data_IF_846874621760
#
_entry.id   IF_846874621760
#
_cell.length_a   1.000
_cell.length_b   1.000
_cell.length_c   1.000
_cell.angle_alpha   90.00
_cell.angle_beta   90.00
_cell.angle_gamma   90.00
#
_symmetry.space_group_name_H-M   'P 1'
#
loop_
_entity.id
_entity.type
_entity.pdbx_description
1 polymer ?
#
# COMPACT_ATOMS: atom_id res chain seq x y z
N UNK A 1 28.83 3.52 36.35
CA UNK A 1 27.56 3.01 35.38
C UNK A 1 28.02 2.00 34.86
N UNK A 2 26.97 0.86 35.61
CA UNK A 2 27.63 -0.87 35.00
C UNK A 2 26.81 -0.69 33.95
N UNK A 3 27.41 -1.35 32.35
CA UNK A 3 26.83 -1.42 31.38
C UNK A 3 26.35 -3.24 31.46
N UNK A 4 24.80 -3.33 30.91
CA UNK A 4 24.37 -5.01 31.35
C UNK A 4 24.06 -5.46 29.90
N UNK A 5 24.79 -6.28 29.53
CA UNK A 5 24.16 -6.90 28.29
C UNK A 5 23.06 -7.75 28.44
N UNK A 6 21.86 -7.15 27.55
CA UNK A 6 20.99 -8.00 27.85
C UNK A 6 20.72 -8.92 26.73
N UNK A 7 19.93 -10.32 27.26
CA UNK A 7 19.48 -11.17 25.99
C UNK A 7 18.72 -10.99 24.86
N UNK A 8 18.75 -11.12 24.03
CA UNK A 8 18.08 -10.20 22.30
C UNK A 8 16.77 -10.73 22.80
N UNK A 9 16.10 -11.34 23.64
CA UNK A 9 14.79 -11.49 23.94
C UNK A 9 14.31 -9.75 25.06
N UNK A 10 15.05 -9.71 26.02
CA UNK A 10 14.67 -8.89 26.80
C UNK A 10 15.06 -7.56 26.10
N UNK A 11 16.18 -7.22 25.05
CA UNK A 11 16.42 -6.12 24.43
C UNK A 11 14.90 -6.10 23.45
N UNK A 12 14.56 -7.05 23.18
CA UNK A 12 13.49 -6.90 22.04
C UNK A 12 12.12 -6.10 23.30
N UNK A 13 11.51 -7.27 24.08
CA UNK A 13 10.35 -6.93 25.12
C UNK A 13 10.72 -5.20 25.26
N UNK A 14 11.99 -4.89 25.57
CA UNK A 14 12.17 -3.46 26.26
C UNK A 14 11.72 -2.20 25.12
N UNK A 15 12.44 -2.68 23.96
CA UNK A 15 12.12 -1.93 22.00
C UNK A 15 10.44 -2.13 21.97
N UNK A 16 10.20 -3.37 22.38
CA UNK A 16 8.52 -3.41 21.43
C UNK A 16 7.90 -2.16 22.60
N UNK A 17 8.17 -2.23 23.89
CA UNK A 17 7.42 -1.51 25.13
C UNK A 17 7.60 -0.17 24.76
N UNK A 18 8.95 0.47 24.52
CA UNK A 18 9.02 1.96 23.77
C UNK A 18 8.36 2.17 23.27
N UNK A 19 7.97 1.07 22.07
CA UNK A 19 7.51 1.63 20.84
C UNK A 19 5.83 1.23 20.75
N UNK A 20 5.33 1.52 22.06
CA UNK A 20 3.89 0.86 22.45
C UNK A 20 3.69 -0.42 21.34
N UNK A 21 4.00 -1.12 21.34
CA UNK A 21 3.91 -2.54 20.35
C UNK A 21 3.60 -3.40 21.65
N UNK A 22 2.33 -4.26 22.02
CA UNK A 22 1.95 -5.38 22.83
C UNK A 22 3.04 -6.50 23.04
N UNK A 23 3.29 -6.78 24.26
CA UNK A 23 4.01 -7.89 24.63
C UNK A 23 3.49 -8.91 23.37
N UNK A 24 4.59 -8.83 22.25
CA UNK A 24 3.81 -9.72 21.37
C UNK A 24 3.72 -11.23 21.32
N UNK A 25 4.56 -12.09 22.44
CA UNK A 25 4.63 -13.69 22.69
C UNK A 25 5.88 -14.14 22.24
N UNK A 26 5.61 -15.74 22.48
CA UNK A 26 7.41 -16.22 22.09
C UNK A 26 7.72 -15.87 20.42
N UNK A 27 6.61 -16.18 19.48
CA UNK A 27 6.53 -16.04 18.27
C UNK A 27 6.72 -14.69 17.51
N UNK A 28 7.61 -13.76 18.25
CA UNK A 28 6.71 -12.52 18.15
C UNK A 28 7.91 -11.19 17.48
N UNK A 29 8.95 -11.24 17.72
CA UNK A 29 10.36 -11.31 17.37
C UNK A 29 10.12 -10.63 16.01
N UNK A 30 8.89 -10.44 15.20
CA UNK A 30 9.33 -10.19 13.77
C UNK A 30 7.82 -10.04 13.11
N UNK A 31 6.76 -9.53 14.17
CA UNK A 31 6.00 -8.53 13.65
C UNK A 31 5.68 -7.83 12.91
N UNK A 32 4.75 -7.89 11.94
CA UNK A 32 4.76 -6.56 11.00
C UNK A 32 4.29 -5.41 11.83
N UNK A 33 3.44 -5.44 13.09
CA UNK A 33 3.43 -4.11 13.61
C UNK A 33 4.51 -3.53 14.37
N UNK A 34 5.66 -4.38 14.61
CA UNK A 34 6.49 -4.56 15.20
C UNK A 34 7.47 -3.25 14.51
N UNK A 35 7.92 -3.71 13.27
CA UNK A 35 9.13 -3.28 12.25
C UNK A 35 7.95 -2.03 11.50
N UNK A 36 6.76 -2.16 11.88
CA UNK A 36 6.34 -0.66 11.24
C UNK A 36 6.68 0.39 12.19
N UNK A 37 6.08 -0.27 13.61
CA UNK A 37 6.49 1.06 14.60
C UNK A 37 7.74 1.55 14.50
N UNK A 38 8.94 0.55 14.73
CA UNK A 38 10.58 1.24 13.90
C UNK A 38 10.05 1.79 12.88
N UNK A 39 9.86 1.65 11.96
CA UNK A 39 9.94 2.37 10.97
C UNK A 39 9.01 4.12 10.96
N UNK A 40 7.75 3.80 11.74
CA UNK A 40 7.39 5.47 12.38
C UNK A 40 8.36 5.91 13.17
N UNK A 41 8.98 5.73 14.06
CA UNK A 41 9.78 6.01 14.77
C UNK A 41 11.39 6.97 14.02
N UNK A 42 11.55 5.79 13.01
CA UNK A 42 13.32 6.53 11.68
C UNK A 42 12.01 7.31 11.19
N UNK A 43 11.01 7.44 11.00
CA UNK A 43 10.39 8.23 10.10
C UNK A 43 10.48 9.68 10.78
N UNK A 44 9.90 9.67 12.37
CA UNK A 44 9.92 10.94 12.71
C UNK A 44 11.56 11.65 12.94
N UNK A 45 12.66 10.89 12.84
CA UNK A 45 14.13 11.58 13.14
C UNK A 45 14.51 11.65 11.42
N UNK A 46 14.24 11.58 10.64
CA UNK A 46 14.70 11.34 9.15
C UNK A 46 13.88 11.74 8.30
N UNK A 47 12.92 12.01 8.34
CA UNK A 47 11.77 12.25 6.88
C UNK A 47 11.89 13.96 7.06
N UNK A 48 11.78 15.07 5.99
CA UNK A 48 11.50 14.30 4.66
C UNK A 48 13.36 13.83 3.92
N UNK A 49 12.80 12.64 3.52
CA UNK A 49 14.20 11.99 2.81
C UNK A 49 13.79 11.00 1.79
N UNK A 50 14.62 10.60 0.96
CA UNK A 50 14.27 9.25 0.16
C UNK A 50 14.14 7.88 0.78
N UNK A 51 13.30 7.03 0.14
CA UNK A 51 12.27 5.73 0.64
C UNK A 51 13.87 4.82 1.17
N UNK A 52 14.83 4.62 -0.24
CA UNK A 52 15.93 3.76 0.38
C UNK A 52 16.82 4.09 1.99
N UNK A 53 16.76 5.75 2.06
CA UNK A 53 17.51 6.14 2.83
C UNK A 53 16.62 5.64 4.43
N UNK A 54 15.46 5.57 4.21
CA UNK A 54 14.43 5.19 5.29
C UNK A 54 14.62 4.05 5.78
N UNK A 55 14.36 2.93 4.95
CA UNK A 55 14.43 1.47 5.19
C UNK A 55 15.93 1.33 5.27
N UNK A 56 16.82 2.12 5.01
CA UNK A 56 18.53 1.53 5.60
C UNK A 56 18.36 1.86 7.30
N UNK A 57 17.92 3.22 7.55
CA UNK A 57 17.65 3.43 9.04
C UNK A 57 16.94 2.35 9.72
N UNK A 58 16.09 1.34 9.38
CA UNK A 58 15.23 0.57 10.01
C UNK A 58 15.44 -0.56 9.74
N UNK A 59 16.57 -1.07 8.77
CA UNK A 59 17.15 -2.09 8.69
C UNK A 59 18.59 -1.89 9.55
N UNK A 60 19.14 -1.13 9.79
CA UNK A 60 20.18 -0.85 10.58
C UNK A 60 19.47 -1.04 11.98
N UNK A 61 18.61 -0.41 12.35
CA UNK A 61 18.08 -0.35 13.79
C UNK A 61 18.10 -1.77 13.86
N UNK A 62 17.56 -2.52 13.48
CA UNK A 62 16.70 -4.16 13.22
C UNK A 62 17.50 -4.85 13.44
N UNK A 63 18.97 -4.59 12.50
CA UNK A 63 19.57 -5.86 12.04
C UNK A 63 20.06 -6.66 13.03
N UNK A 64 20.23 -6.72 14.52
CA UNK A 64 20.27 -7.73 15.78
C UNK A 64 19.26 -8.73 16.11
N UNK A 65 18.03 -8.12 15.57
CA UNK A 65 16.86 -9.07 15.39
C UNK A 65 16.27 -9.88 14.46
N UNK A 66 16.91 -10.16 13.91
CA UNK A 66 16.99 -10.85 12.36
C UNK A 66 17.93 -11.60 12.16
N UNK A 67 17.80 -13.04 11.43
CA UNK A 67 19.23 -14.39 11.00
C UNK A 67 19.44 -13.73 10.21
N UNK A 68 19.35 -13.18 9.22
CA UNK A 68 19.75 -12.42 7.71
C UNK A 68 19.14 -11.09 7.16
N UNK A 69 20.43 -10.17 6.53
CA UNK A 69 19.72 -9.23 6.36
C UNK A 69 19.03 -9.07 4.78
N UNK A 70 18.94 -9.60 3.82
CA UNK A 70 18.15 -10.07 2.84
C UNK A 70 16.47 -10.13 3.54
N UNK A 71 16.22 -11.25 4.32
CA UNK A 71 14.95 -11.43 4.66
C UNK A 71 14.76 -9.89 5.82
N UNK A 72 15.35 -8.84 6.55
CA UNK A 72 15.29 -8.17 6.98
C UNK A 72 14.64 -7.16 6.16
N UNK A 73 15.38 -7.13 5.28
CA UNK A 73 15.33 -5.55 4.06
C UNK A 73 13.56 -5.83 2.75
N UNK A 74 14.06 -7.09 3.36
CA UNK A 74 12.29 -7.68 2.41
C UNK A 74 11.44 -7.26 3.45
N UNK A 75 11.31 -7.29 4.74
CA UNK A 75 10.39 -7.73 5.92
C UNK A 75 10.11 -5.74 6.04
N UNK A 76 11.12 -4.97 5.89
CA UNK A 76 11.11 -3.60 6.23
C UNK A 76 10.67 -2.93 4.59
N UNK A 77 10.82 -3.48 3.50
CA UNK A 77 10.31 -2.90 2.59
C UNK A 77 8.49 -2.84 2.22
N UNK A 78 8.44 -4.03 2.93
CA UNK A 78 6.63 -4.41 2.81
C UNK A 78 6.07 -3.57 3.84
N UNK A 79 6.89 -3.07 4.84
CA UNK A 79 6.05 -2.72 6.06
C UNK A 79 6.07 -1.17 5.97
N UNK A 80 7.22 -0.84 4.64
CA UNK A 80 6.97 0.78 4.44
C UNK A 80 5.65 0.76 3.66
N UNK A 81 5.90 0.16 2.37
CA UNK A 81 4.79 0.00 1.84
C UNK A 81 3.26 0.12 2.26
N UNK A 82 3.02 -0.97 3.34
CA UNK A 82 2.15 -1.02 3.64
C UNK A 82 1.47 0.51 5.31
N UNK A 83 2.54 1.36 5.09
CA UNK A 83 2.36 2.62 6.24
C UNK A 83 2.16 3.89 5.10
N UNK A 84 2.86 3.97 3.62
CA UNK A 84 1.68 4.31 2.54
C UNK A 84 1.21 4.15 1.93
N UNK A 85 0.26 2.88 1.96
CA UNK A 85 -0.86 1.94 1.58
C UNK A 85 -1.91 2.91 2.59
N UNK A 86 -1.53 2.89 4.15
CA UNK A 86 -2.36 3.23 5.07
C UNK A 86 -2.94 4.70 4.93
N UNK A 87 -1.62 5.14 5.01
CA UNK A 87 -1.52 6.77 4.99
C UNK A 87 -0.22 7.30 6.64
N UNK A 88 0.13 6.66 6.48
CA UNK A 88 1.11 6.97 7.87
C UNK A 88 2.39 7.97 7.63
N UNK A 89 2.83 7.67 6.17
CA UNK A 89 3.86 7.83 5.09
C UNK A 89 3.02 8.67 4.12
N UNK A 90 3.47 9.59 3.41
CA UNK A 90 3.26 9.93 2.38
C UNK A 90 4.65 10.35 1.22
N UNK A 91 3.91 9.30 0.09
CA UNK A 91 5.32 9.90 -0.85
C UNK A 91 4.88 10.92 -1.45
N UNK A 92 5.85 12.17 -1.62
CA UNK A 92 5.68 13.26 -2.44
C UNK A 92 6.45 13.63 -3.49
N UNK A 93 5.99 14.23 -4.50
CA UNK A 93 6.68 14.84 -5.67
C UNK A 93 7.45 16.26 -5.36
N UNK A 94 8.76 16.07 -5.13
CA UNK A 94 9.62 17.17 -4.88
C UNK A 94 9.97 17.87 -6.67
N UNK A 95 9.84 19.07 -6.95
CA UNK A 95 10.48 19.49 -8.48
C UNK A 95 12.28 19.65 -7.95
N UNK A 96 12.71 19.16 -9.36
CA UNK A 96 14.22 19.11 -8.97
C UNK A 96 14.74 20.08 -10.12
N UNK A 97 15.07 21.03 -9.76
CA UNK A 97 15.97 22.71 -10.07
C UNK A 97 16.67 21.87 -11.49
N UNK A 98 15.94 22.75 -12.64
CA UNK A 98 17.01 22.34 -13.93
C UNK A 98 16.43 21.61 -14.61
N UNK A 99 15.14 20.53 -13.72
CA UNK A 99 14.83 18.91 -14.47
C UNK A 99 12.95 19.43 -14.72
N UNK A 100 12.60 18.83 -16.24
CA UNK A 100 11.22 18.13 -15.79
C UNK A 100 10.98 17.18 -14.99
N UNK A 101 12.04 16.72 -14.23
CA UNK A 101 11.37 15.18 -13.34
C UNK A 101 11.34 15.75 -11.96
N UNK A 102 10.41 15.32 -11.11
CA UNK A 102 10.06 15.19 -10.26
C UNK A 102 11.30 14.49 -9.75
N UNK A 103 11.38 14.01 -8.12
CA UNK A 103 11.98 13.48 -7.07
C UNK A 103 11.20 13.08 -5.89
N UNK A 104 10.73 11.85 -5.53
CA UNK A 104 9.78 11.55 -4.47
C UNK A 104 10.79 11.94 -3.08
N UNK A 105 9.72 12.31 -2.50
CA UNK A 105 10.33 11.96 -0.65
C UNK A 105 9.35 11.40 0.11
N UNK A 106 9.69 10.83 0.87
CA UNK A 106 8.56 9.84 1.95
C UNK A 106 8.65 11.32 2.91
N UNK A 107 7.57 11.63 3.93
CA UNK A 107 7.17 12.79 4.70
C UNK A 107 6.87 11.80 5.58
N UNK A 108 6.55 11.98 7.02
CA UNK A 108 5.21 11.83 7.89
C UNK A 108 4.18 12.41 7.80
N UNK A 109 2.76 11.58 7.81
CA UNK A 109 1.51 11.81 7.58
C UNK A 109 1.17 12.59 8.62
N UNK A 110 0.26 14.10 8.98
CA UNK A 110 0.06 14.10 10.21
C UNK A 110 -0.94 13.20 10.72
N UNK A 111 -1.18 13.28 12.06
CA UNK A 111 -2.03 12.88 12.92
C UNK A 111 -3.43 12.84 12.24
N UNK A 112 -3.96 12.18 12.29
CA UNK A 112 -5.32 11.58 11.89
C UNK A 112 -6.42 10.19 12.73
N UNK A 113 -7.77 10.59 12.66
CA UNK A 113 -8.42 9.40 13.16
C UNK A 113 -9.47 9.28 12.10
N UNK A 114 -9.58 8.22 11.68
CA UNK A 114 -10.95 7.55 10.48
C UNK A 114 -11.72 6.59 11.49
N UNK A 115 -12.81 7.20 11.33
CA UNK A 115 -13.95 6.33 12.20
C UNK A 115 -14.07 5.03 11.23
N UNK A 116 -14.57 4.04 11.95
CA UNK A 116 -14.97 2.98 11.53
C UNK A 116 -16.37 1.79 12.22
N UNK A 117 -17.23 2.58 11.75
CA UNK A 117 -18.64 2.28 12.65
C UNK A 117 -18.87 2.58 13.58
N UNK A 118 -19.75 2.14 14.02
CA UNK A 118 -19.85 2.67 15.46
C UNK A 118 -18.51 2.90 16.43
N UNK A 119 -17.89 1.42 16.96
CA UNK A 119 -17.21 1.21 18.47
C UNK A 119 -15.35 1.04 17.74
N UNK A 120 -15.48 1.61 16.82
CA UNK A 120 -13.78 1.76 16.96
C UNK A 120 -13.19 3.05 15.21
N UNK A 121 -12.08 3.20 15.65
CA UNK A 121 -11.32 4.33 14.33
C UNK A 121 -10.11 3.43 14.67
N UNK A 122 -9.38 3.87 13.09
CA UNK A 122 -8.15 3.72 12.81
C UNK A 122 -7.50 4.78 13.34
N UNK A 123 -6.03 4.61 14.00
CA UNK A 123 -5.48 5.99 14.08
C UNK A 123 -4.29 6.19 12.82
N UNK A 124 -4.05 7.17 12.32
CA UNK A 124 -3.08 7.04 11.30
C UNK A 124 -2.03 8.75 11.43
N UNK A 125 -1.21 8.57 10.69
CA UNK A 125 -0.05 9.52 10.81
C UNK A 125 0.83 9.79 11.74
N UNK A 126 1.74 10.55 12.15
CA UNK A 126 2.99 10.69 13.51
C UNK A 126 2.65 11.93 13.82
N UNK A 127 2.71 11.75 15.18
CA UNK A 127 3.02 13.08 16.25
C UNK A 127 4.66 13.67 15.54
N UNK A 128 4.55 15.33 16.29
CA UNK A 128 5.99 15.66 15.55
C UNK A 128 7.37 14.69 16.89
N UNK A 129 6.83 14.77 18.08
CA UNK A 129 7.77 14.06 19.07
C UNK A 129 7.39 12.37 19.04
N UNK A 130 6.44 12.01 19.54
CA UNK A 130 6.18 10.86 19.81
C UNK A 130 5.27 10.34 18.63
N UNK A 131 5.12 8.78 18.36
CA UNK A 131 4.98 8.51 17.20
C UNK A 131 3.30 7.97 17.11
N UNK A 132 2.86 8.05 18.45
CA UNK A 132 1.03 8.50 19.12
C UNK A 132 0.99 9.18 20.06
N UNK A 133 0.81 10.25 19.99
CA UNK A 133 0.78 11.59 20.99
C UNK A 133 -0.73 11.16 21.62
N UNK A 134 -1.13 10.57 22.29
CA UNK A 134 -2.01 9.81 22.82
C UNK A 134 -1.48 9.87 24.64
N UNK A 135 -2.57 9.68 25.44
CA UNK A 135 -2.58 9.76 27.04
C UNK A 135 -2.00 7.94 27.04
N UNK A 136 -1.11 7.43 28.25
CA UNK A 136 -1.01 6.41 28.03
C UNK A 136 -1.99 5.23 28.82
N UNK A 137 -3.03 6.08 28.85
CA UNK A 137 -4.04 5.11 29.01
C UNK A 137 -5.32 4.57 27.97
N UNK A 138 -4.71 5.45 27.13
CA UNK A 138 -5.56 5.46 25.89
C UNK A 138 -4.35 4.43 25.06
N UNK A 139 -3.20 4.75 24.91
CA UNK A 139 -2.34 4.45 24.32
C UNK A 139 -2.15 2.77 24.70
N UNK A 140 -2.26 2.49 26.02
CA UNK A 140 -2.97 0.82 26.08
C UNK A 140 -3.75 -0.09 25.44
N UNK A 141 -4.59 0.90 25.32
CA UNK A 141 -5.91 0.00 24.36
C UNK A 141 -6.02 0.37 22.81
N UNK A 142 -4.70 0.60 22.15
CA UNK A 142 -4.49 0.64 20.58
C UNK A 142 -3.95 -0.63 20.39
N UNK A 143 -4.66 -1.55 19.58
CA UNK A 143 -4.61 -2.70 19.03
C UNK A 143 -3.75 -2.05 17.74
N UNK A 144 -2.88 -3.58 17.49
CA UNK A 144 -2.24 -3.36 16.28
C UNK A 144 -2.67 -4.87 15.29
N UNK A 145 -2.78 -4.19 14.59
CA UNK A 145 -3.33 -5.16 12.77
C UNK A 145 -2.23 -4.69 11.62
N UNK A 146 -1.72 -5.51 11.60
CA UNK A 146 -0.39 -5.42 10.65
C UNK A 146 0.17 -4.36 11.08
N UNK A 147 0.19 -3.32 9.90
CA UNK A 147 0.50 -1.92 9.67
C UNK A 147 -0.51 -0.94 10.64
N UNK A 148 -1.68 -1.27 10.97
CA UNK A 148 -2.89 -0.35 11.79
C UNK A 148 -2.57 -0.26 12.79
N UNK A 149 -3.10 0.78 13.22
CA UNK A 149 -3.30 1.17 14.66
C UNK A 149 -4.93 1.62 14.85
N UNK A 150 -5.78 0.24 15.55
CA UNK A 150 -6.92 0.49 15.85
C UNK A 150 -7.01 1.41 17.61
N UNK A 151 -8.27 1.52 17.81
CA UNK A 151 -8.48 2.08 19.00
C UNK A 151 -9.91 1.32 19.17
N UNK A 152 -10.57 1.23 19.89
CA UNK A 152 -11.71 0.59 20.31
C UNK A 152 -12.59 1.48 21.18
N UNK A 153 -13.60 2.03 21.06
CA UNK A 153 -14.57 3.16 22.36
C UNK A 153 -15.71 2.63 22.21
N UNK A 154 -16.55 3.19 23.37
CA UNK A 154 -17.73 3.00 23.94
C UNK A 154 -18.79 3.87 23.36
N UNK A 155 -18.60 4.86 21.46
CA UNK A 155 -19.40 5.18 21.33
C UNK A 155 -18.68 6.44 20.02
N UNK A 156 -18.96 6.46 18.68
CA UNK A 156 -18.76 7.28 17.65
C UNK A 156 -18.29 8.71 18.57
N UNK A 157 -19.07 9.67 18.61
CA UNK A 157 -19.23 10.62 18.47
C UNK A 157 -18.43 11.30 20.16
N UNK A 158 -17.80 10.62 21.07
CA UNK A 158 -17.55 10.61 22.46
C UNK A 158 -16.01 10.34 21.87
N UNK A 159 -15.60 8.98 21.40
CA UNK A 159 -14.24 8.61 20.81
C UNK A 159 -13.53 9.82 19.78
N UNK A 160 -14.61 9.94 18.82
CA UNK A 160 -14.04 11.43 17.89
C UNK A 160 -13.90 12.82 18.36
N UNK A 161 -14.80 13.28 19.27
CA UNK A 161 -14.30 14.39 20.14
C UNK A 161 -13.01 13.98 20.65
N UNK A 162 -13.19 12.79 21.60
CA UNK A 162 -11.75 12.71 22.51
C UNK A 162 -10.38 12.77 21.68
N UNK A 163 -10.39 11.85 20.69
CA UNK A 163 -9.07 11.95 19.69
C UNK A 163 -8.90 13.41 18.91
N UNK A 164 -9.97 14.33 18.45
CA UNK A 164 -9.83 15.45 18.05
C UNK A 164 -9.31 16.44 19.41
N UNK A 165 -9.42 16.34 20.66
CA UNK A 165 -8.67 17.45 21.37
C UNK A 165 -7.45 16.95 21.34
N UNK A 166 -7.47 15.58 21.91
CA UNK A 166 -5.66 14.91 21.45
C UNK A 166 -4.89 15.07 20.03
N UNK A 167 -5.37 15.69 19.43
CA UNK A 167 -4.39 16.30 17.88
C UNK A 167 -4.72 15.37 17.29
N UNK A 168 -5.91 14.61 17.14
CA UNK A 168 -6.32 13.25 15.68
C UNK A 168 -7.17 14.44 15.74
N UNK A 169 -7.10 15.22 14.44
CA UNK A 169 -8.44 15.22 14.00
C UNK A 169 -9.21 14.77 13.14
N UNK A 170 -10.29 14.53 13.25
CA UNK A 170 -11.36 13.81 12.21
C UNK A 170 -10.87 13.77 10.79
N UNK A 171 -10.51 12.38 9.88
CA UNK A 171 -10.60 12.33 8.19
C UNK A 171 -11.96 11.72 8.27
N UNK A 172 -12.82 12.33 7.47
CA UNK A 172 -13.90 11.59 6.81
C UNK A 172 -13.29 10.42 5.97
N UNK A 173 -14.29 9.22 6.23
CA UNK A 173 -13.92 7.49 5.53
C UNK A 173 -13.85 7.79 4.13
N UNK A 174 -14.60 9.12 3.36
CA UNK A 174 -14.59 8.75 1.99
C UNK A 174 -13.33 9.20 1.56
N UNK A 175 -13.02 10.51 2.51
CA UNK A 175 -12.00 11.78 2.18
C UNK A 175 -10.47 10.85 1.93
N UNK A 176 -10.36 9.91 3.27
CA UNK A 176 -9.48 8.63 3.69
C UNK A 176 -9.32 7.69 2.57
N UNK A 177 -10.64 6.71 1.95
CA UNK A 177 -10.58 5.83 1.46
C UNK A 177 -10.07 6.40 -0.21
N UNK A 178 -10.48 7.55 -0.47
CA UNK A 178 -10.48 8.13 -2.08
C UNK A 178 -10.80 7.17 -2.93
N UNK A 179 -12.17 6.70 -2.40
CA UNK A 179 -12.78 5.28 -3.61
C UNK A 179 -12.41 6.28 -5.09
N UNK A 180 -12.72 5.45 -6.32
CA UNK A 180 -13.31 6.49 -7.58
C UNK A 180 -14.59 5.52 -7.73
N UNK A 181 -15.17 6.48 -8.70
CA UNK A 181 -16.64 6.27 -8.78
C UNK A 181 -16.63 5.35 -9.87
N UNK A 182 -17.73 4.43 -9.48
CA UNK A 182 -18.28 3.56 -10.79
C UNK A 182 -18.31 4.02 -11.88
N UNK A 183 -17.49 3.22 -12.64
CA UNK A 183 -17.42 3.49 -14.23
C UNK A 183 -17.26 2.11 -15.25
N UNK A 184 -17.35 1.73 -16.02
CA UNK A 184 -17.29 0.67 -16.94
C UNK A 184 -15.61 0.92 -17.20
N UNK A 185 -15.34 -0.30 -17.75
CA UNK A 185 -13.37 -0.57 -18.49
C UNK A 185 -13.30 0.50 -19.30
N UNK A 186 -14.39 0.39 -20.33
CA UNK A 186 -14.16 1.49 -21.31
C UNK A 186 -14.11 2.75 -21.38
N UNK A 187 -14.72 2.96 -20.48
CA UNK A 187 -15.00 4.50 -20.26
C UNK A 187 -13.61 4.90 -19.34
N UNK A 188 -13.45 3.89 -18.29
CA UNK A 188 -12.25 4.73 -17.15
C UNK A 188 -10.97 4.67 -18.53
N UNK A 189 -10.37 3.07 -19.26
CA UNK A 189 -9.63 3.75 -20.16
C UNK A 189 -9.53 4.84 -21.43
N UNK A 190 -10.60 5.15 -22.01
CA UNK A 190 -10.91 6.06 -22.90
C UNK A 190 -9.85 7.30 -22.35
N UNK A 191 -9.78 7.85 -21.05
CA UNK A 191 -9.33 9.15 -20.22
C UNK A 191 -7.79 8.75 -20.66
N UNK A 192 -7.47 7.32 -19.67
CA UNK A 192 -5.92 7.15 -20.55
C UNK A 192 -5.30 6.92 -21.67
N UNK A 193 -6.57 6.34 -22.49
CA UNK A 193 -5.64 6.44 -23.98
C UNK A 193 -5.86 7.54 -25.11
N UNK A 194 -6.92 8.63 -24.69
CA UNK A 194 -6.73 9.75 -25.06
C UNK A 194 -5.44 10.89 -24.82
N UNK A 195 -5.28 10.51 -23.47
CA UNK A 195 -3.75 11.23 -22.93
C UNK A 195 -2.95 11.09 -23.50
N UNK A 196 -2.66 9.54 -23.61
CA UNK A 196 -1.39 8.69 -24.07
C UNK A 196 -1.42 9.67 -26.13
N UNK A 197 -2.91 9.23 -27.05
CA UNK A 197 -2.57 9.80 -28.19
C UNK A 197 -2.36 10.94 -28.24
N UNK A 198 -2.59 12.17 -27.51
CA UNK A 198 -2.03 13.61 -27.00
C UNK A 198 -0.63 13.55 -27.33
N UNK A 199 0.24 12.55 -26.84
CA UNK A 199 1.67 12.84 -26.68
C UNK A 199 1.90 12.73 -28.14
N UNK A 200 3.67 13.15 -28.21
CA UNK A 200 3.96 13.45 -29.37
C UNK A 200 4.89 11.76 -29.47
N UNK A 201 5.49 11.58 -30.67
CA UNK A 201 6.08 10.21 -30.51
C UNK A 201 7.40 10.46 -29.99
N UNK A 202 7.13 9.25 -29.14
CA UNK A 202 8.62 8.55 -28.26
C UNK A 202 9.48 8.02 -29.17
N UNK A 203 10.54 8.05 -28.79
CA UNK A 203 11.69 7.25 -28.98
C UNK A 203 11.84 6.15 -28.86
N UNK A 204 13.11 5.02 -28.92
CA UNK A 204 13.19 3.91 -28.85
C UNK A 204 13.58 4.16 -27.29
N UNK A 205 13.17 3.12 -26.06
CA UNK A 205 13.47 2.71 -24.81
C UNK A 205 13.79 2.00 -24.52
N UNK A 206 15.24 1.76 -23.93
CA UNK A 206 15.64 0.39 -23.35
C UNK A 206 15.25 0.17 -22.37
N UNK A 207 15.15 -1.35 -21.96
CA UNK A 207 15.12 -1.49 -20.81
C UNK A 207 13.38 -1.72 -20.79
N UNK A 208 12.83 -1.22 -21.73
CA UNK A 208 11.21 -1.38 -21.51
C UNK A 208 10.75 -2.64 -21.13
N UNK A 209 9.44 -2.48 -20.20
CA UNK A 209 8.92 -4.01 -20.10
C UNK A 209 7.59 -3.43 -19.95
N UNK A 210 6.44 -4.52 -20.37
CA UNK A 210 5.42 -3.93 -20.41
C UNK A 210 4.29 -5.26 -19.49
N UNK A 211 3.11 -5.15 -18.96
CA UNK A 211 1.77 -6.38 -18.94
C UNK A 211 1.29 -7.00 -19.93
N UNK A 212 1.96 -8.15 -20.17
CA UNK A 212 0.88 -8.88 -21.08
C UNK A 212 -0.82 -9.40 -20.78
N UNK A 213 -1.24 -9.07 -21.78
CA UNK A 213 -2.40 -9.17 -21.73
C UNK A 213 -3.19 -10.58 -22.00
N UNK A 214 -1.81 -11.57 -23.20
CA UNK A 214 -2.17 -12.53 -23.12
C UNK A 214 -1.65 -13.57 -21.73
N UNK A 215 -0.34 -13.32 -21.20
CA UNK A 215 -0.41 -13.91 -19.82
C UNK A 215 -1.26 -13.73 -19.12
N UNK A 216 -1.78 -15.28 -18.47
CA UNK A 216 -2.31 -15.35 -17.22
C UNK A 216 -2.53 -14.30 -16.02
N UNK A 217 -3.71 -13.85 -15.68
CA UNK A 217 -3.87 -13.42 -14.79
C UNK A 217 -3.48 -13.92 -13.52
N UNK A 218 -3.75 -15.05 -13.06
CA UNK A 218 -2.88 -15.78 -12.02
C UNK A 218 -1.90 -15.82 -11.27
N UNK A 219 -0.81 -15.39 -12.17
CA UNK A 219 0.47 -14.89 -11.42
C UNK A 219 0.71 -13.47 -12.00
N UNK A 220 1.04 -12.89 -11.41
CA UNK A 220 0.96 -11.11 -11.41
C UNK A 220 2.92 -10.90 -12.48
N UNK A 221 3.73 -11.38 -11.34
CA UNK A 221 5.09 -11.21 -11.79
C UNK A 221 5.16 -12.24 -13.36
N UNK A 222 4.84 -13.29 -13.42
CA UNK A 222 4.85 -13.66 -14.83
C UNK A 222 4.48 -13.21 -16.11
N UNK A 223 3.45 -12.05 -15.81
CA UNK A 223 2.80 -10.95 -16.84
C UNK A 223 3.63 -10.06 -17.58
N UNK A 224 4.77 -9.61 -16.76
CA UNK A 224 6.25 -9.01 -16.94
C UNK A 224 7.11 -9.10 -18.02
N UNK A 225 6.68 -8.89 -19.19
CA UNK A 225 7.58 -9.47 -20.93
C UNK A 225 8.38 -7.83 -21.17
N UNK A 226 9.11 -8.50 -22.06
CA UNK A 226 9.81 -7.43 -23.58
C UNK A 226 8.63 -6.90 -24.41
N UNK A 227 8.46 -6.28 -24.66
CA UNK A 227 7.30 -5.71 -25.92
C UNK A 227 7.86 -6.66 -27.00
N UNK A 228 9.07 -7.18 -27.71
CA UNK A 228 9.29 -8.29 -28.61
C UNK A 228 8.34 -7.47 -30.15
N UNK A 229 7.47 -8.22 -30.54
CA UNK A 229 6.58 -7.81 -31.51
C UNK A 229 5.32 -7.73 -31.38
N UNK A 230 4.84 -7.14 -30.08
CA UNK A 230 3.52 -6.87 -29.74
C UNK A 230 3.69 -5.08 -30.57
N UNK A 231 1.82 -5.36 -30.80
CA UNK A 231 0.90 -4.14 -31.14
C UNK A 231 0.43 -3.71 -30.21
N UNK A 232 -0.03 -2.43 -30.40
CA UNK A 232 -1.30 -1.51 -28.94
C UNK A 232 -1.15 -1.14 -27.99
N UNK A 233 -1.57 -1.01 -26.87
CA UNK A 233 -1.62 -0.17 -26.03
C UNK A 233 -0.96 -1.05 -24.40
N UNK A 234 -0.40 -0.76 -23.93
CA UNK A 234 0.11 -1.59 -22.82
C UNK A 234 0.30 -0.60 -21.85
N UNK A 235 0.06 -1.09 -20.26
CA UNK A 235 1.05 -0.66 -19.14
C UNK A 235 2.25 -0.80 -18.78
N UNK A 236 2.83 -0.48 -18.89
CA UNK A 236 4.67 -0.52 -19.09
C UNK A 236 5.45 -0.04 -17.95
N UNK A 237 6.89 -0.29 -17.76
CA UNK A 237 7.94 0.41 -16.80
C UNK A 237 9.07 0.61 -17.42
N UNK A 238 9.29 1.77 -17.56
CA UNK A 238 10.48 2.40 -18.05
C UNK A 238 11.83 2.49 -17.15
N UNK A 239 13.14 2.17 -17.23
CA UNK A 239 14.14 2.52 -16.65
C UNK A 239 14.63 3.82 -16.75
N UNK A 240 15.07 4.44 -15.08
CA UNK A 240 15.56 5.61 -15.14
C UNK A 240 16.62 5.89 -14.62
N UNK A 241 17.54 7.02 -14.69
CA UNK A 241 18.70 7.15 -14.33
C UNK A 241 18.98 6.72 -13.04
N UNK A 242 18.20 7.01 -12.01
CA UNK A 242 18.02 6.66 -10.50
C UNK A 242 16.94 6.45 -9.80
N UNK A 243 16.63 5.52 -9.08
CA UNK A 243 15.38 5.42 -8.36
C UNK A 243 14.55 4.19 -8.94
N UNK A 244 13.35 3.76 -8.59
CA UNK A 244 12.27 2.52 -9.27
C UNK A 244 12.36 2.92 -10.81
N UNK A 245 12.11 1.66 -11.23
CA UNK A 245 11.51 1.73 -12.69
C UNK A 245 10.00 3.03 -12.97
N UNK A 246 10.04 3.56 -13.91
CA UNK A 246 8.38 4.74 -13.69
C UNK A 246 7.56 3.79 -14.49
N UNK A 247 6.44 3.97 -13.84
CA UNK A 247 4.89 3.58 -14.68
C UNK A 247 5.06 4.12 -15.74
N UNK A 248 4.45 3.92 -16.46
CA UNK A 248 3.65 4.52 -17.85
C UNK A 248 2.84 3.30 -18.68
N UNK A 249 1.84 4.16 -19.23
CA UNK A 249 1.42 3.59 -20.93
C UNK A 249 2.17 4.13 -22.23
N UNK A 250 2.11 2.64 -22.70
CA UNK A 250 2.73 3.32 -24.46
C UNK A 250 2.21 2.73 -24.97
N UNK A 251 2.20 3.15 -26.38
CA UNK A 251 1.43 2.35 -27.35
C UNK A 251 3.02 1.95 -28.56
N UNK A 252 2.54 0.42 -28.44
CA UNK A 252 3.75 0.23 -29.59
C UNK A 252 3.26 -0.31 -30.64
N UNK A 253 4.39 -0.53 -31.71
CA UNK A 253 4.14 -0.98 -33.00
C UNK A 253 5.43 -1.81 -33.41
N UNK A 254 4.37 -3.31 -33.51
CA UNK A 254 5.84 -4.10 -33.87
C UNK A 254 6.73 -4.86 -33.31
N UNK A 255 6.51 -4.32 -31.35
CA UNK A 255 7.38 -4.41 -30.26
C UNK A 255 8.00 -2.93 -30.13
N UNK A 256 8.16 -2.24 -31.17
CA UNK A 256 8.49 -0.29 -30.71
C UNK A 256 7.75 0.55 -30.48
N UNK A 257 8.38 1.29 -29.14
CA UNK A 257 7.47 2.07 -28.75
C UNK A 257 7.15 3.78 -29.63
N UNK A 258 5.76 3.57 -29.86
CA UNK A 258 5.37 4.83 -30.78
C UNK A 258 4.92 5.78 -30.01
N UNK A 259 4.42 5.60 -28.96
CA UNK A 259 3.98 6.91 -27.81
C UNK A 259 4.06 6.56 -26.67
N UNK A 260 4.58 7.78 -25.84
CA UNK A 260 4.57 6.70 -24.22
C UNK A 260 4.08 8.11 -23.08
N UNK A 261 3.50 7.72 -22.44
CA UNK A 261 3.13 8.48 -21.35
C UNK A 261 3.28 8.48 -19.90
N UNK A 262 4.02 9.08 -19.29
CA UNK A 262 4.73 8.73 -17.41
C UNK A 262 3.45 8.70 -16.58
N UNK A 263 2.66 7.98 -15.70
CA UNK A 263 1.57 8.18 -15.08
C UNK A 263 2.49 8.97 -14.04
N UNK A 264 1.61 10.36 -13.54
CA UNK A 264 1.65 10.92 -13.02
C UNK A 264 0.34 11.40 -12.39
N UNK A 265 0.37 11.46 -11.01
CA UNK A 265 -0.72 12.27 -10.77
C UNK A 265 -1.04 13.31 -10.79
N UNK A 266 -1.52 14.52 -10.66
CA UNK A 266 -1.73 15.93 -10.32
C UNK A 266 -2.05 15.63 -8.69
N UNK A 267 -1.16 16.50 -8.21
CA UNK A 267 -0.58 16.35 -6.80
C UNK A 267 -1.19 15.14 -5.56
N UNK A 268 0.15 14.62 -5.55
CA UNK A 268 0.07 13.61 -4.62
C UNK A 268 -1.29 12.74 -4.13
N UNK A 269 -1.88 12.23 -5.34
CA UNK A 269 -3.25 11.77 -4.47
C UNK A 269 -3.80 10.84 -4.83
N UNK A 270 -2.88 10.23 -5.93
CA UNK A 270 -2.87 8.49 -6.32
C UNK A 270 -1.11 8.26 -6.13
N UNK A 271 -1.16 7.65 -6.15
CA UNK A 271 0.36 6.38 -6.39
C UNK A 271 0.32 6.21 -7.79
N UNK A 272 1.60 6.17 -8.71
CA UNK A 272 1.51 5.90 -9.86
C UNK A 272 1.10 4.43 -10.58
N UNK A 273 1.59 3.34 -9.27
CA UNK A 273 1.49 2.17 -9.27
C UNK A 273 -0.46 1.38 -9.54
N UNK A 274 -1.41 2.65 -8.46
CA UNK A 274 -2.36 2.45 -7.92
C UNK A 274 -3.60 2.46 -9.53
N UNK A 275 -2.73 3.62 -10.23
CA UNK A 275 -3.46 4.09 -11.06
C UNK A 275 -3.04 3.06 -12.51
N UNK A 276 -2.00 2.12 -12.64
CA UNK A 276 -1.35 1.20 -13.54
C UNK A 276 -1.94 -0.12 -13.31
N UNK A 277 -2.12 -0.10 -12.08
CA UNK A 277 -2.81 -2.04 -12.12
C UNK A 277 -4.50 -1.64 -11.80
N UNK A 278 -4.89 -0.04 -11.59
CA UNK A 278 -6.40 -0.18 -12.22
C UNK A 278 -6.58 -0.09 -14.11
N UNK A 279 -5.70 0.31 -14.93
CA UNK A 279 -5.27 0.79 -16.27
C UNK A 279 -5.28 -1.13 -16.50
N UNK A 280 -4.64 -1.73 -16.03
CA UNK A 280 -4.70 -3.26 -16.34
C UNK A 280 -5.88 -4.22 -15.94
N UNK A 281 -5.94 -3.70 -14.54
CA UNK A 281 -7.50 -4.61 -14.56
C UNK A 281 -8.76 -4.06 -15.60
N UNK A 282 -8.62 -3.10 -16.03
CA UNK A 282 -9.82 -2.25 -16.93
C UNK A 282 -9.42 -2.77 -18.48
N UNK A 283 -8.14 -3.23 -19.15
CA UNK A 283 -7.61 -3.73 -20.12
C UNK A 283 -8.14 -5.41 -20.04
N UNK A 284 -7.38 -6.13 -19.28
CA UNK A 284 -8.03 -7.50 -18.68
C UNK A 284 -9.38 -7.34 -18.68
N UNK A 285 -10.45 -6.60 -18.59
CA UNK A 285 -11.81 -6.72 -18.58
C UNK A 285 -12.46 -6.23 -20.21
N UNK A 286 -11.48 -5.61 -20.44
CA UNK A 286 -12.09 -5.19 -22.01
C UNK A 286 -11.85 -6.88 -22.87
N UNK A 287 -10.70 -7.26 -22.84
CA UNK A 287 -10.55 -8.25 -23.75
C UNK A 287 -10.91 -9.95 -23.01
N UNK A 288 -12.22 -10.02 -22.15
CA UNK A 288 -12.02 -10.74 -21.83
C UNK A 288 -11.51 -11.75 -20.40
N UNK A 289 -10.37 -11.05 -20.33
CA UNK A 289 -9.82 -12.18 -19.26
C UNK A 289 -9.73 -11.20 -17.38
N UNK A 290 -10.63 -11.32 -17.25
CA UNK A 290 -10.84 -10.52 -15.85
C UNK A 290 -9.48 -10.52 -14.86
N UNK A 291 -8.93 -10.04 -13.95
CA UNK A 291 -8.41 -10.52 -12.86
C UNK A 291 -9.65 -11.16 -11.87
N UNK A 292 -8.92 -12.02 -10.98
CA UNK A 292 -9.49 -13.19 -10.55
C UNK A 292 -9.22 -12.91 -8.86
N UNK A 293 -9.91 -13.01 -7.99
CA UNK A 293 -10.01 -13.55 -6.65
C UNK A 293 -10.91 -14.40 -5.96
N UNK A 294 -9.93 -15.03 -4.98
CA UNK A 294 -11.06 -16.40 -4.06
C UNK A 294 -11.78 -15.61 -2.89
N UNK A 295 -12.91 -16.33 -3.10
CA UNK A 295 -13.76 -16.41 -1.41
C UNK A 295 -13.27 -17.80 -0.70
N UNK A 296 -12.70 -17.87 0.39
CA UNK A 296 -12.49 -19.05 0.99
C UNK A 296 -13.20 -18.78 2.17
N UNK A 297 -14.15 -19.96 2.28
CA UNK A 297 -14.78 -20.14 3.59
C UNK A 297 -14.33 -21.30 4.37
N UNK A 298 -14.14 -20.85 5.95
CA UNK A 298 -13.94 -22.09 6.30
C UNK A 298 -14.15 -22.02 8.39
N UNK A 299 -13.58 -22.28 9.09
CA UNK A 299 -14.00 -22.93 10.45
C UNK A 299 -12.92 -21.04 11.07
N UNK A 300 -12.20 -21.17 10.19
CA UNK A 300 -11.39 -19.59 10.73
C UNK A 300 -12.19 -18.51 10.14
N UNK A 301 -12.97 -18.47 9.35
CA UNK A 301 -14.18 -17.07 8.93
C UNK A 301 -14.37 -17.35 7.25
N UNK A 302 -14.15 -16.31 7.11
CA UNK A 302 -14.18 -15.47 5.46
C UNK A 302 -13.12 -14.87 4.71
N UNK A 303 -12.33 -15.87 3.99
CA UNK A 303 -11.60 -15.28 3.63
C UNK A 303 -11.34 -14.45 1.91
N UNK A 304 -11.14 -13.40 1.74
CA UNK A 304 -10.78 -12.49 0.15
C UNK A 304 -9.32 -12.87 -0.16
N UNK A 305 -8.88 -13.59 -1.58
CA UNK A 305 -7.22 -13.75 -1.55
C UNK A 305 -7.25 -13.09 -3.33
N UNK A 306 -7.02 -12.41 -3.04
CA UNK A 306 -5.60 -11.79 -4.28
C UNK A 306 -4.61 -12.54 -4.96
N UNK A 307 -5.01 -12.56 -6.35
CA UNK A 307 -3.57 -13.20 -6.90
C UNK A 307 -3.12 -12.11 -8.35
N UNK A 308 -3.20 -10.80 -8.09
CA UNK A 308 -3.25 -9.48 -8.60
C UNK A 308 -3.15 -8.48 -7.54
N UNK A 309 -2.38 -7.94 -7.60
CA UNK A 309 -1.79 -6.11 -6.92
C UNK A 309 -3.29 -5.27 -6.98
N UNK A 310 -3.75 -4.92 -5.45
CA UNK A 310 -4.55 -4.43 -5.40
C UNK A 310 -4.34 -2.68 -5.72
N UNK A 311 -4.79 -1.67 -5.91
CA UNK A 311 -4.56 0.00 -5.60
C UNK A 311 -4.92 -0.01 -4.26
N UNK A 312 -4.07 0.74 -3.58
CA UNK A 312 -3.97 1.42 -2.45
C UNK A 312 -5.15 1.68 -1.60
N UNK A 313 -5.76 2.08 -2.39
CA UNK A 313 -7.92 2.52 -1.84
C UNK A 313 -8.42 1.54 -1.85
N UNK A 314 -8.26 0.52 -2.39
CA UNK A 314 -9.06 -1.27 -2.69
C UNK A 314 -8.56 -1.38 -1.59
N UNK A 315 -7.34 -1.55 -1.07
CA UNK A 315 -6.98 -2.36 -0.08
C UNK A 315 -7.24 -1.34 1.61
N UNK A 316 -7.58 -0.26 1.63
CA UNK A 316 -7.75 0.29 2.45
C UNK A 316 -9.62 0.19 2.66
N UNK A 317 -10.63 0.26 1.36
CA UNK A 317 -11.42 -0.12 1.88
C UNK A 317 -12.22 -1.98 2.25
N UNK A 318 -11.03 -2.59 1.75
CA UNK A 318 -10.98 -4.17 2.29
C UNK A 318 -10.57 -4.27 3.67
N UNK A 319 -9.99 -3.57 4.60
CA UNK A 319 -9.34 -3.20 5.75
C UNK A 319 -11.17 -2.24 6.79
N UNK A 320 -11.75 -1.95 5.83
CA UNK A 320 -12.96 -1.24 6.62
C UNK A 320 -13.41 -1.92 6.94
N UNK A 321 -13.64 -3.33 6.29
CA UNK A 321 -14.53 -4.34 6.21
C UNK A 321 -14.52 -5.56 7.16
N UNK A 322 -12.84 -5.50 7.27
CA UNK A 322 -12.05 -6.47 8.01
C UNK A 322 -10.77 -6.52 8.40
N UNK A 323 -9.74 -7.46 7.90
CA UNK A 323 -8.37 -7.26 8.57
C UNK A 323 -7.22 -7.66 7.73
N UNK A 324 -6.70 -7.48 7.04
CA UNK A 324 -5.36 -7.96 6.36
C UNK A 324 -5.49 -9.34 7.09
N UNK A 325 -5.27 -10.98 6.56
CA UNK A 325 -4.83 -12.48 6.56
C UNK A 325 -3.51 -12.43 6.01
N UNK A 326 -2.79 -13.28 6.64
CA UNK A 326 -1.70 -14.43 6.03
C UNK A 326 -2.30 -15.61 5.56
N UNK A 327 -2.09 -15.34 4.44
CA UNK A 327 -2.94 -17.17 3.40
C UNK A 327 -1.72 -17.36 2.12
N UNK A 328 -1.46 -18.86 2.22
CA UNK A 328 -0.49 -19.68 1.49
C UNK A 328 -0.74 -19.27 0.08
N UNK A 329 -0.31 -19.29 -1.19
CA UNK A 329 -0.77 -19.14 -2.64
C UNK A 329 -1.72 -18.36 -2.94
N UNK A 330 -1.40 -16.74 -2.54
CA UNK A 330 -1.97 -15.87 -2.67
C UNK A 330 -0.91 -14.98 -2.59
N UNK A 331 -1.08 -13.35 -3.35
CA UNK A 331 -0.13 -12.21 -3.08
C UNK A 331 -0.28 -11.56 -1.96
N UNK A 332 -2.40 -11.31 -1.73
CA UNK A 332 -2.36 -10.83 -0.31
C UNK A 332 -4.17 -11.64 0.10
N UNK A 333 -4.22 -11.16 1.33
CA UNK A 333 -5.59 -11.59 1.43
C UNK A 333 -6.05 -10.71 2.93
N UNK A 334 -7.60 -10.77 2.54
CA UNK A 334 -8.30 -10.17 3.68
C UNK A 334 -9.30 -11.08 4.59
N UNK A 335 -9.61 -10.80 5.56
CA UNK A 335 -10.61 -11.31 6.52
C UNK A 335 -11.50 -10.28 6.15
N UNK A 336 -12.44 -11.38 5.75
CA UNK A 336 -13.96 -9.96 6.02
C UNK A 336 -15.11 -10.88 6.66
N UNK A 337 -15.99 -9.55 7.38
CA UNK A 337 -17.76 -10.45 8.16
C UNK A 337 -18.41 -10.49 7.49
N UNK A 338 -19.18 -11.70 7.59
CA UNK A 338 -20.01 -12.09 6.52
C UNK A 338 -21.36 -11.09 6.09
N UNK A 339 -21.62 -10.07 6.67
CA UNK A 339 -22.21 -9.25 6.63
C UNK A 339 -21.75 -7.95 5.76
N UNK A 340 -20.54 -7.76 5.91
CA UNK A 340 -19.89 -6.92 4.54
C UNK A 340 -19.61 -7.71 3.47
N UNK A 341 -19.43 -8.76 3.26
CA UNK A 341 -19.08 -9.73 2.08
C UNK A 341 -20.12 -8.89 1.13
N UNK A 342 -21.25 -8.73 0.92
CA UNK A 342 -21.89 -8.56 -0.31
C UNK A 342 -21.55 -6.88 -1.00
N UNK A 343 -21.10 -6.04 -0.04
CA UNK A 343 -20.74 -4.87 -0.35
C UNK A 343 -19.59 -5.13 -0.56
N UNK A 344 -18.25 -5.35 -0.18
CA UNK A 344 -16.93 -5.87 -0.58
C UNK A 344 -17.06 -6.52 -2.08
N UNK A 345 -18.09 -7.38 -2.39
CA UNK A 345 -18.29 -8.28 -3.59
C UNK A 345 -18.32 -7.26 -4.80
N UNK A 346 -19.37 -6.17 -4.60
CA UNK A 346 -20.43 -5.24 -5.05
C UNK A 346 -19.07 -4.32 -5.63
N UNK A 347 -18.10 -3.95 -4.69
CA UNK A 347 -16.95 -3.03 -4.80
C UNK A 347 -15.78 -3.70 -5.59
N UNK A 348 -15.61 -4.75 -5.76
CA UNK A 348 -14.40 -5.55 -6.51
C UNK A 348 -14.96 -5.60 -7.65
N UNK A 349 -16.63 -5.97 -7.86
CA UNK A 349 -16.74 -5.66 -9.39
C UNK A 349 -17.00 -4.62 -9.92
N UNK A 350 -17.66 -3.58 -9.42
CA UNK A 350 -18.08 -2.74 -10.15
C UNK A 350 -17.00 -1.35 -10.24
N UNK A 351 -15.49 -1.16 -9.20
CA UNK A 351 -14.59 -0.33 -9.39
C UNK A 351 -13.37 -0.86 -9.71
N UNK A 352 -13.32 -1.84 -10.00
CA UNK A 352 -12.06 -2.78 -10.19
C UNK A 352 -12.39 -4.00 -11.29
N UNK A 353 -13.72 -3.98 -11.44
CA UNK A 353 -14.42 -5.40 -12.56
C UNK A 353 -13.12 -6.51 -12.41
N UNK A 354 -13.44 -7.34 -11.50
CA UNK A 354 -12.48 -8.36 -10.46
C UNK A 354 -13.89 -9.57 -10.89
N UNK A 355 -13.13 -10.78 -10.71
CA UNK A 355 -14.57 -11.77 -11.41
C UNK A 355 -13.68 -13.14 -9.71
N UNK A 356 -15.00 -13.64 -9.28
CA UNK A 356 -14.47 -14.14 -8.44
C UNK A 356 -14.18 -15.68 -9.23
N UNK A 357 -13.46 -16.53 -8.74
CA UNK A 357 -13.11 -17.96 -9.15
C UNK A 357 -12.92 -18.85 -7.97
N UNK A 358 -13.48 -20.16 -8.17
CA UNK A 358 -13.30 -21.62 -7.36
C UNK A 358 -12.51 -22.26 -7.03
N UNK A 359 -11.23 -21.79 -7.96
CA UNK A 359 -9.88 -22.36 -7.79
C UNK A 359 -8.87 -21.82 -7.14
#
# INVERSE_FOLDING_TARGET
MTIAVLPPKDAFTRIASSLSVPDPGQDAERTVAFVCQVIRRAALAVTPCGRAALEAVAVEALKGFWPDRSTLALAVEQATEELLVYGDLLEMQVPVEGSVRASFVIRAAPPHHVMRGADSCVILGLGNEEITPLPASTLARVHHIGALRLLEGDGASELSTYLAENGFPGLDLKGWLRLPREETPGAFLRVWWDKLAAQDRSGEIEGLRVISVESSVRYYKGRWVEPAKMSGRFVARRPQAFGADLWCIVELDGGRPVRLLDITSAGDLQRPCDIAWRIQMAQDALVGRRQVFRVVRNDDGTFLEFLSPLPSWAQRRLLVSGARAQRPRCLMAFATRPDELPNVLHFLKNCLWLEETTH
#
